data_IF_938311562287
#
_entry.id   IF_938311562287
#
_cell.length_a   1.000
_cell.length_b   1.000
_cell.length_c   1.000
_cell.angle_alpha   90.00
_cell.angle_beta   90.00
_cell.angle_gamma   90.00
#
_symmetry.space_group_name_H-M   'P 1'
#
loop_
_entity.id
_entity.type
_entity.pdbx_description
1 polymer ?
#
# COMPACT_ATOMS: atom_id res chain seq x y z
N UNK A 1 41.81 48.82 -16.47
CA UNK A 1 41.78 47.88 -16.89
C UNK A 1 40.20 47.80 -16.03
N UNK A 2 39.22 47.32 -17.14
CA UNK A 2 37.61 47.15 -16.53
C UNK A 2 37.01 45.73 -16.92
N UNK A 3 36.84 45.07 -16.06
CA UNK A 3 35.44 44.65 -15.85
C UNK A 3 35.03 43.42 -16.35
N UNK A 4 35.73 42.55 -15.78
CA UNK A 4 35.47 40.85 -15.64
C UNK A 4 34.66 40.92 -14.45
N UNK A 5 33.16 41.19 -14.13
CA UNK A 5 32.07 41.05 -13.22
C UNK A 5 30.96 40.77 -13.68
N UNK A 6 30.74 41.05 -14.86
CA UNK A 6 29.32 41.00 -15.35
C UNK A 6 28.66 39.45 -15.36
N UNK A 7 29.49 38.50 -16.15
CA UNK A 7 28.73 37.21 -16.04
C UNK A 7 28.61 36.31 -14.65
N UNK A 8 29.62 37.00 -13.47
CA UNK A 8 29.18 36.20 -12.45
C UNK A 8 28.25 36.60 -11.97
N UNK A 9 27.37 37.88 -11.70
CA UNK A 9 26.09 38.33 -11.78
C UNK A 9 24.96 37.77 -12.68
N UNK A 10 25.50 37.64 -13.24
CA UNK A 10 24.21 36.86 -14.49
C UNK A 10 23.95 35.63 -14.27
N UNK A 11 25.08 34.77 -13.70
CA UNK A 11 24.99 33.08 -13.69
C UNK A 11 24.05 33.32 -12.03
N UNK A 12 23.88 33.74 -11.11
CA UNK A 12 23.32 34.15 -10.23
C UNK A 12 22.28 34.63 -9.91
N UNK A 13 21.92 35.11 -11.06
CA UNK A 13 20.60 35.74 -11.28
C UNK A 13 19.42 34.44 -12.11
N UNK A 14 20.25 33.98 -13.14
CA UNK A 14 19.70 32.84 -13.71
C UNK A 14 19.72 31.57 -12.52
N UNK A 15 20.50 31.32 -11.95
CA UNK A 15 19.85 30.41 -10.71
C UNK A 15 19.05 30.85 -9.68
N UNK A 16 18.71 32.03 -9.31
CA UNK A 16 17.89 32.30 -8.77
C UNK A 16 16.57 32.55 -9.28
N UNK A 17 16.17 32.87 -10.63
CA UNK A 17 14.89 32.97 -11.36
C UNK A 17 14.46 31.55 -11.93
N UNK A 18 15.61 30.83 -12.37
CA UNK A 18 15.74 29.53 -13.08
C UNK A 18 14.10 28.98 -12.68
N UNK A 19 12.64 28.93 -12.59
CA UNK A 19 12.05 28.16 -12.35
C UNK A 19 12.58 26.88 -12.93
N UNK A 20 13.34 25.78 -12.42
CA UNK A 20 13.49 24.75 -12.83
C UNK A 20 12.61 24.23 -13.58
N UNK A 21 12.15 23.80 -14.71
CA UNK A 21 10.60 23.51 -15.02
C UNK A 21 10.63 22.51 -14.58
N UNK A 22 9.77 22.52 -13.29
CA UNK A 22 9.44 21.39 -12.52
C UNK A 22 9.16 20.01 -13.16
N UNK A 23 10.02 18.65 -14.14
CA UNK A 23 10.06 17.92 -14.65
C UNK A 23 8.56 17.35 -14.17
N UNK A 24 7.61 17.40 -14.99
CA UNK A 24 6.50 16.78 -14.49
C UNK A 24 6.83 14.96 -14.91
N UNK A 25 8.00 14.80 -15.04
CA UNK A 25 8.81 13.35 -14.46
C UNK A 25 8.13 13.20 -13.33
N UNK A 26 7.74 11.69 -13.53
CA UNK A 26 7.12 10.62 -12.30
C UNK A 26 8.20 10.67 -11.40
N UNK A 27 9.19 11.68 -10.23
CA UNK A 27 9.81 11.26 -9.20
C UNK A 27 9.94 10.32 -8.45
N UNK A 28 10.11 9.60 -8.09
CA UNK A 28 10.31 8.32 -7.15
C UNK A 28 9.66 8.74 -5.71
N UNK A 29 9.78 10.20 -5.79
CA UNK A 29 9.44 10.65 -4.27
C UNK A 29 7.54 11.11 -4.51
N UNK A 30 7.44 11.53 -5.97
CA UNK A 30 6.01 11.75 -6.36
C UNK A 30 5.28 10.27 -5.88
N UNK A 31 5.61 9.25 -6.46
CA UNK A 31 4.60 7.75 -6.53
C UNK A 31 5.07 7.15 -5.16
N UNK A 32 6.34 7.46 -4.12
CA UNK A 32 6.52 7.06 -2.46
C UNK A 32 5.28 7.75 -1.82
N UNK A 33 5.01 9.23 -2.44
CA UNK A 33 4.01 10.09 -2.04
C UNK A 33 2.54 9.41 -1.85
N UNK A 34 1.85 9.04 -3.56
CA UNK A 34 0.72 8.71 -3.79
C UNK A 34 0.49 7.62 -2.68
N UNK A 35 1.51 6.62 -2.47
CA UNK A 35 1.54 4.81 -1.70
C UNK A 35 1.30 5.57 -0.07
N UNK A 36 1.73 6.60 0.19
CA UNK A 36 1.64 6.94 1.80
C UNK A 36 0.33 7.37 1.91
N UNK A 37 0.36 8.36 1.18
CA UNK A 37 -1.54 8.98 1.04
C UNK A 37 -2.45 7.82 1.02
N UNK A 38 -2.49 7.19 -0.04
CA UNK A 38 -3.48 5.89 -0.32
C UNK A 38 -2.94 4.93 1.24
N UNK A 39 -2.48 4.67 1.56
CA UNK A 39 -2.16 3.88 3.15
C UNK A 39 -2.85 4.91 4.19
N UNK A 40 -2.64 5.92 3.87
CA UNK A 40 -3.46 6.37 5.28
C UNK A 40 -4.60 6.78 5.05
N UNK A 41 -5.26 6.89 3.89
CA UNK A 41 -6.86 5.94 3.38
C UNK A 41 -7.15 5.22 4.01
N UNK A 42 -6.69 4.22 3.38
CA UNK A 42 -6.88 2.83 3.46
C UNK A 42 -6.93 2.48 5.10
N UNK A 43 -6.17 3.28 6.16
CA UNK A 43 -6.20 3.06 7.39
C UNK A 43 -7.49 4.29 8.02
N UNK A 44 -7.66 5.11 7.46
CA UNK A 44 -8.95 6.18 7.86
C UNK A 44 -10.04 4.96 7.80
N UNK A 45 -10.43 4.61 6.53
CA UNK A 45 -11.47 4.02 5.72
C UNK A 45 -11.56 2.86 7.17
N UNK A 46 -10.71 1.74 7.21
CA UNK A 46 -10.49 0.36 8.02
C UNK A 46 -11.14 0.63 9.60
N UNK A 47 -10.35 1.88 9.66
CA UNK A 47 -11.01 2.59 11.55
C UNK A 47 -12.69 2.70 11.21
N UNK A 48 -12.84 3.25 10.24
CA UNK A 48 -13.86 3.85 10.53
C UNK A 48 -15.27 2.48 10.27
N UNK A 49 -14.94 1.67 9.24
CA UNK A 49 -15.47 0.67 8.95
C UNK A 49 -15.69 -0.46 10.26
N UNK A 50 -14.52 -0.53 10.93
CA UNK A 50 -14.55 -1.28 12.02
C UNK A 50 -15.57 -1.01 13.12
N UNK A 51 -15.17 0.48 13.29
CA UNK A 51 -16.59 1.53 14.19
C UNK A 51 -17.80 1.21 13.80
N UNK A 52 -18.17 1.00 12.49
CA UNK A 52 -19.49 1.26 11.63
C UNK A 52 -20.36 -0.24 11.80
N UNK A 53 -19.75 -1.43 11.87
CA UNK A 53 -20.54 -2.59 11.50
C UNK A 53 -19.63 -4.01 11.56
N UNK A 54 -20.04 -4.83 12.27
CA UNK A 54 -19.14 -6.09 12.88
C UNK A 54 -19.21 -7.38 11.93
N UNK A 55 -20.68 -6.92 10.83
CA UNK A 55 -20.83 -8.02 10.26
C UNK A 55 -20.74 -8.35 8.82
N UNK A 56 -19.84 -7.55 8.26
CA UNK A 56 -19.72 -7.48 6.72
C UNK A 56 -18.65 -6.60 6.45
N UNK A 57 -17.12 -6.81 7.24
CA UNK A 57 -16.66 -5.48 7.25
C UNK A 57 -14.91 -6.39 6.08
N UNK A 58 -15.72 -7.40 5.84
CA UNK A 58 -14.51 -8.47 4.67
C UNK A 58 -14.25 -8.21 3.76
N UNK A 59 -15.60 -7.91 3.13
CA UNK A 59 -15.57 -7.37 1.67
C UNK A 59 -15.57 -5.68 1.79
N UNK A 60 -15.83 -4.67 2.83
CA UNK A 60 -15.39 -3.71 2.98
C UNK A 60 -14.35 -3.47 3.21
N UNK A 61 -13.46 -4.02 3.51
CA UNK A 61 -11.84 -3.88 3.87
C UNK A 61 -11.05 -4.26 2.23
N UNK A 62 -11.84 -5.25 1.66
CA UNK A 62 -11.25 -5.15 0.09
C UNK A 62 -11.87 -3.86 -0.55
N UNK A 63 -12.86 -3.53 -0.39
CA UNK A 63 -13.36 -2.81 -1.47
C UNK A 63 -13.04 -1.13 -1.42
N UNK A 64 -12.37 -0.95 0.29
CA UNK A 64 -11.59 0.28 1.15
C UNK A 64 -10.31 0.16 0.19
N UNK A 65 -9.38 -1.27 0.80
CA UNK A 65 -8.06 -1.06 -0.36
C UNK A 65 -8.45 -0.95 -1.80
N UNK A 66 -9.02 -1.42 -2.23
CA UNK A 66 -8.97 -0.93 -3.51
C UNK A 66 -9.57 0.51 -3.83
N UNK A 67 -10.22 0.86 -3.06
CA UNK A 67 -10.75 2.56 -3.69
C UNK A 67 -9.99 3.52 -3.99
N UNK A 68 -9.01 3.28 -2.28
CA UNK A 68 -7.98 3.94 -1.89
C UNK A 68 -6.57 4.59 -2.94
N UNK A 69 -6.16 3.44 -3.20
CA UNK A 69 -5.26 2.71 -4.15
C UNK A 69 -5.84 3.37 -5.68
N UNK A 70 -6.78 3.15 -5.77
CA UNK A 70 -7.53 3.82 -7.49
C UNK A 70 -7.26 5.54 -7.48
N UNK A 71 -8.02 5.94 -5.95
CA UNK A 71 -8.35 7.38 -6.01
C UNK A 71 -6.75 7.80 -6.59
N UNK A 72 -5.64 7.47 -5.14
CA UNK A 72 -4.44 7.71 -6.07
C UNK A 72 -3.48 7.42 -7.54
N UNK A 73 -3.95 6.79 -7.97
CA UNK A 73 -3.54 6.32 -9.26
C UNK A 73 -2.55 5.34 -8.86
N UNK A 74 -2.24 4.70 -8.06
CA UNK A 74 -1.34 3.48 -7.38
C UNK A 74 -1.44 2.26 -7.73
N UNK A 75 -0.79 1.33 -7.86
CA UNK A 75 -0.99 -0.40 -7.52
C UNK A 75 -0.88 -0.17 -5.86
N UNK A 76 -1.87 -1.44 -5.42
CA UNK A 76 -2.20 -1.62 -4.35
C UNK A 76 -0.46 -2.45 -3.64
N UNK A 77 0.32 -1.89 -3.14
CA UNK A 77 1.57 -2.42 -2.08
C UNK A 77 1.57 -4.17 -1.32
N UNK A 78 2.52 -4.70 -1.40
CA UNK A 78 2.19 -5.88 -0.99
C UNK A 78 1.92 -5.61 1.38
N UNK A 79 2.66 -4.65 1.48
CA UNK A 79 2.16 -3.97 2.43
C UNK A 79 1.09 -3.07 2.99
N UNK A 80 -0.12 -2.82 2.21
CA UNK A 80 -1.47 -2.46 1.82
C UNK A 80 -2.29 -4.20 2.54
N UNK A 81 -2.19 -4.95 1.81
CA UNK A 81 -2.39 -6.54 1.64
C UNK A 81 -2.05 -6.84 3.41
N UNK A 82 -1.12 -6.89 3.50
CA UNK A 82 -0.89 -6.97 5.07
C UNK A 82 -1.42 -6.65 6.41
N UNK A 83 -1.67 -5.48 6.16
CA UNK A 83 -2.45 -4.58 6.87
C UNK A 83 -3.77 -4.96 6.82
N UNK A 84 -4.06 -5.08 5.45
CA UNK A 84 -5.95 -5.68 5.70
C UNK A 84 -5.84 -6.99 6.01
N UNK A 85 -4.95 -7.46 5.70
CA UNK A 85 -4.76 -9.98 6.54
C UNK A 85 -4.90 -8.95 7.76
N UNK A 86 -3.94 -8.29 8.59
CA UNK A 86 -3.82 -7.97 10.17
C UNK A 86 -5.54 -7.36 10.63
N UNK A 87 -5.52 -6.76 10.22
CA UNK A 87 -6.91 -5.81 10.50
C UNK A 87 -8.01 -7.28 10.36
N UNK A 88 -8.47 -7.80 9.53
CA UNK A 88 -9.16 -8.98 8.98
C UNK A 88 -9.11 -10.10 10.19
N UNK A 89 -7.81 -10.19 10.37
CA UNK A 89 -7.31 -11.22 11.21
C UNK A 89 -7.92 -10.85 13.03
N UNK A 90 -7.51 -9.57 13.04
CA UNK A 90 -8.22 -9.04 14.77
C UNK A 90 -9.84 -9.22 14.65
N UNK A 91 -10.43 -8.71 13.79
CA UNK A 91 -11.83 -8.88 13.47
C UNK A 91 -12.29 -10.13 13.21
N UNK A 92 -11.47 -11.41 13.58
CA UNK A 92 -11.99 -12.79 13.15
C UNK A 92 -12.67 -13.01 11.58
N UNK A 93 -12.73 -11.93 10.66
CA UNK A 93 -13.10 -11.94 9.92
C UNK A 93 -12.36 -13.30 8.57
N UNK A 94 -11.88 -14.40 9.29
CA UNK A 94 -11.32 -15.14 7.86
C UNK A 94 -11.60 -15.86 6.98
N UNK A 95 -13.03 -15.90 6.81
CA UNK A 95 -13.42 -16.30 5.34
C UNK A 95 -13.43 -15.10 3.85
N UNK A 96 -12.85 -13.48 4.65
CA UNK A 96 -12.49 -12.62 4.13
C UNK A 96 -10.67 -12.86 3.60
N UNK A 97 -10.37 -13.74 4.30
CA UNK A 97 -8.57 -13.49 4.46
C UNK A 97 -8.37 -14.26 2.99
N UNK A 98 -9.13 -15.19 2.46
CA UNK A 98 -9.15 -16.40 1.60
C UNK A 98 -9.43 -15.35 0.26
N UNK A 99 -10.52 -14.58 0.02
CA UNK A 99 -10.70 -13.69 -0.83
C UNK A 99 -9.55 -12.96 -0.65
N UNK A 100 -8.90 -12.21 -0.19
CA UNK A 100 -7.82 -11.28 -0.23
C UNK A 100 -6.53 -12.28 -0.87
N UNK A 101 -6.39 -13.23 -0.42
CA UNK A 101 -5.40 -13.97 -0.96
C UNK A 101 -5.58 -14.35 -2.34
N UNK A 102 -6.37 -15.12 -2.33
CA UNK A 102 -6.81 -14.86 -4.23
C UNK A 102 -6.84 -14.18 -5.03
N UNK A 103 -7.29 -12.66 -4.56
CA UNK A 103 -7.65 -11.62 -4.96
C UNK A 103 -5.24 -10.92 -5.35
N UNK A 104 -4.76 -11.54 -4.40
CA UNK A 104 -3.43 -11.76 -4.32
C UNK A 104 -2.69 -12.06 -5.21
N UNK A 105 -3.23 -13.63 -5.23
CA UNK A 105 -2.24 -14.53 -6.34
C UNK A 105 -3.18 -13.95 -8.10
N UNK A 106 -3.81 -13.22 -8.28
CA UNK A 106 -4.31 -13.08 -9.60
C UNK A 106 -4.16 -11.52 -9.79
N UNK A 107 -3.96 -10.42 -9.06
CA UNK A 107 -3.41 -9.24 -9.29
C UNK A 107 -1.87 -8.99 -9.33
N UNK A 108 -0.95 -9.61 -8.91
CA UNK A 108 0.10 -9.43 -8.70
C UNK A 108 1.13 -9.60 -9.83
N UNK A 109 1.75 -8.91 -10.23
CA UNK A 109 3.12 -8.60 -11.18
C UNK A 109 4.38 -8.84 -10.45
N UNK A 110 4.17 -9.37 -8.61
CA UNK A 110 5.32 -9.43 -7.67
C UNK A 110 4.65 -10.84 -6.71
N UNK A 111 5.81 -11.55 -6.50
CA UNK A 111 5.99 -12.65 -5.53
C UNK A 111 5.28 -12.56 -4.16
N UNK A 112 4.39 -13.06 -4.14
CA UNK A 112 3.76 -13.06 -2.48
C UNK A 112 4.47 -13.41 -1.45
N UNK A 113 5.03 -12.15 -0.32
CA UNK A 113 6.49 -12.23 0.46
C UNK A 113 5.33 -12.96 1.40
N UNK A 114 6.65 -13.71 1.73
CA UNK A 114 6.52 -14.70 3.12
C UNK A 114 6.06 -14.28 4.39
N UNK A 115 6.22 -12.91 4.92
CA UNK A 115 5.78 -12.28 6.02
C UNK A 115 4.65 -12.05 5.68
N UNK A 116 3.53 -12.37 5.00
CA UNK A 116 2.66 -12.27 4.23
C UNK A 116 1.77 -13.84 5.01
N UNK A 117 1.88 -14.60 3.99
CA UNK A 117 1.70 -16.05 4.47
C UNK A 117 1.97 -16.36 6.15
N UNK A 118 2.69 -15.99 6.26
CA UNK A 118 3.60 -15.94 7.95
C UNK A 118 2.42 -15.66 8.79
N UNK A 119 1.84 -14.03 8.68
CA UNK A 119 0.62 -13.43 9.37
C UNK A 119 -0.47 -14.27 9.36
N UNK A 120 -0.74 -14.97 7.84
CA UNK A 120 -2.21 -15.61 7.80
C UNK A 120 -2.39 -16.81 8.33
N UNK A 121 -1.27 -17.45 8.38
CA UNK A 121 -0.64 -19.00 9.06
C UNK A 121 -1.01 -19.13 10.82
N UNK A 122 -0.75 -17.75 11.36
CA UNK A 122 -0.50 -17.32 12.45
C UNK A 122 -2.22 -17.02 12.85
N UNK A 123 -3.04 -16.40 11.92
CA UNK A 123 -4.45 -16.01 12.32
C UNK A 123 -5.07 -17.53 12.33
N UNK A 124 -4.96 -18.13 11.45
CA UNK A 124 -5.93 -19.39 11.31
C UNK A 124 -5.96 -20.31 12.19
N UNK A 125 -4.40 -20.39 12.09
CA UNK A 125 -3.51 -21.24 13.51
C UNK A 125 -4.70 -20.73 15.11
N UNK A 126 -4.47 -18.94 15.53
CA UNK A 126 -5.65 -18.81 16.30
C UNK A 126 -6.80 -18.80 16.48
N UNK A 127 -7.63 -19.45 15.19
CA UNK A 127 -8.73 -19.23 14.86
C UNK A 127 -9.52 -20.70 14.97
N UNK A 128 -8.18 -21.58 15.14
CA UNK A 128 -8.42 -23.34 15.37
C UNK A 128 -8.81 -23.83 13.78
N UNK A 129 -8.24 -23.07 12.49
CA UNK A 129 -8.62 -23.51 11.28
C UNK A 129 -6.89 -24.07 10.94
N UNK A 130 -7.08 -25.26 11.63
CA UNK A 130 -5.55 -26.02 11.16
C UNK A 130 -4.89 -26.90 9.79
N UNK A 131 -6.39 -26.72 9.39
CA UNK A 131 -6.28 -27.72 7.86
C UNK A 131 -5.60 -26.30 6.87
N UNK A 132 -6.30 -25.53 6.78
CA UNK A 132 -6.09 -24.10 6.06
C UNK A 132 -4.70 -23.34 6.41
N UNK A 133 -4.43 -22.98 7.71
CA UNK A 133 -2.80 -23.18 7.91
C UNK A 133 -1.68 -23.84 7.02
N UNK A 134 -2.32 -24.99 7.46
CA UNK A 134 -1.11 -26.10 6.59
C UNK A 134 -1.17 -26.50 5.68
N UNK A 135 -2.28 -25.87 4.56
CA UNK A 135 -2.58 -25.87 3.39
C UNK A 135 -1.47 -24.01 2.64
N UNK A 136 -1.79 -23.51 3.48
CA UNK A 136 -1.15 -22.10 3.21
C UNK A 136 0.25 -22.53 3.18
N UNK A 137 0.63 -23.13 4.18
CA UNK A 137 2.25 -23.23 4.89
C UNK A 137 3.04 -24.51 3.32
N UNK A 138 2.34 -25.27 2.87
CA UNK A 138 2.10 -25.57 1.65
C UNK A 138 2.64 -25.00 0.49
N UNK A 139 2.08 -23.67 0.21
CA UNK A 139 2.03 -22.94 -0.80
C UNK A 139 3.01 -21.68 -0.94
N UNK A 140 4.23 -21.72 0.08
CA UNK A 140 5.02 -21.11 0.63
C UNK A 140 6.40 -21.81 -0.18
N UNK A 141 6.76 -21.25 -1.42
CA UNK A 141 7.67 -21.92 -2.23
C UNK A 141 9.40 -21.98 -1.48
#
# INVERSE_FOLDING_TARGET
MARSSSWHRMSNFMRKYRKIPHSSFKTKWNESLKHKYAMEELRTGLVVADSISSENNGGAAMRTLVSSFRLHNCEPTPQAYRFVIKTLAKTSQLESIASVLNHLESSEKFDTPESILRDVIFAYGFSGRIEEAINIFFKIP
#
